data_IF_836425694487
#
_entry.id   IF_836425694487
#
_cell.length_a   1.000
_cell.length_b   1.000
_cell.length_c   1.000
_cell.angle_alpha   90.00
_cell.angle_beta   90.00
_cell.angle_gamma   90.00
#
_symmetry.space_group_name_H-M   'P 1'
#
loop_
_entity.id
_entity.type
_entity.pdbx_description
1 polymer ?
#
# COMPACT_ATOMS: atom_id res chain seq x y z
N UNK A 1 54.16 3.20 42.96
CA UNK A 1 53.79 2.66 41.92
C UNK A 1 53.16 1.48 41.52
N UNK A 2 51.74 2.43 40.79
CA UNK A 2 50.52 1.73 39.91
C UNK A 2 50.85 1.22 39.13
N UNK A 3 50.55 -0.30 38.63
CA UNK A 3 51.02 -1.02 37.32
C UNK A 3 49.31 -1.26 36.83
N UNK A 4 48.74 -0.24 35.84
CA UNK A 4 47.46 -0.56 35.60
C UNK A 4 48.00 -1.80 34.77
N UNK A 5 46.58 -2.76 34.55
CA UNK A 5 46.70 -4.43 33.58
C UNK A 5 46.62 -3.68 31.76
N UNK A 6 47.12 -3.71 31.13
CA UNK A 6 46.37 -3.90 29.61
C UNK A 6 45.62 -4.53 29.26
N UNK A 7 44.48 -3.90 28.91
CA UNK A 7 43.15 -4.99 28.17
C UNK A 7 43.85 -4.32 26.69
N UNK A 8 44.35 -5.78 26.29
CA UNK A 8 44.20 -5.73 24.95
C UNK A 8 42.46 -6.52 24.30
N UNK A 9 42.33 -5.16 23.37
CA UNK A 9 41.20 -5.46 22.77
C UNK A 9 41.50 -6.98 21.58
N UNK A 10 40.96 -7.88 21.81
CA UNK A 10 40.65 -8.86 20.72
C UNK A 10 40.02 -8.75 19.71
N UNK A 11 40.37 -7.98 19.15
CA UNK A 11 39.49 -8.13 17.66
C UNK A 11 39.50 -9.06 17.09
N UNK A 12 37.89 -10.10 17.41
CA UNK A 12 37.93 -11.00 16.45
C UNK A 12 37.50 -10.77 15.10
N UNK A 13 38.82 -10.34 14.58
CA UNK A 13 38.03 -10.60 12.50
C UNK A 13 37.68 -12.03 12.23
N UNK A 14 36.72 -12.40 12.27
CA UNK A 14 35.86 -13.66 11.74
C UNK A 14 36.86 -13.73 10.54
N UNK A 15 37.30 -14.02 9.70
CA UNK A 15 37.60 -14.28 8.91
C UNK A 15 36.08 -15.51 7.96
N UNK A 16 35.63 -14.52 7.49
CA UNK A 16 34.00 -15.23 6.93
C UNK A 16 34.63 -16.29 5.89
N UNK A 17 34.90 -17.35 5.39
CA UNK A 17 34.56 -18.25 4.59
C UNK A 17 33.31 -17.94 3.81
N UNK A 18 33.82 -17.39 2.83
CA UNK A 18 32.86 -16.89 2.09
C UNK A 18 31.24 -17.76 1.82
N UNK A 19 30.39 -17.26 1.72
CA UNK A 19 29.33 -18.17 1.31
C UNK A 19 29.64 -18.57 0.59
N UNK A 20 29.47 -20.08 0.11
CA UNK A 20 28.91 -20.99 -1.34
C UNK A 20 28.12 -20.63 -1.82
N UNK A 21 28.44 -20.16 -3.34
CA UNK A 21 27.83 -19.43 -3.90
C UNK A 21 26.42 -20.44 -4.69
N UNK A 22 25.41 -20.61 -3.67
CA UNK A 22 23.98 -20.79 -4.59
C UNK A 22 23.41 -19.74 -5.30
N UNK A 23 22.95 -20.20 -6.24
CA UNK A 23 22.46 -19.26 -7.04
C UNK A 23 21.13 -18.72 -6.37
N UNK A 24 20.74 -17.68 -6.60
CA UNK A 24 19.93 -16.63 -6.15
C UNK A 24 18.88 -17.45 -6.50
N UNK A 25 17.69 -17.78 -5.16
CA UNK A 25 16.33 -18.08 -5.55
C UNK A 25 16.18 -17.38 -6.52
N UNK A 26 15.22 -17.45 -7.02
CA UNK A 26 14.53 -16.74 -8.01
C UNK A 26 13.47 -16.10 -7.35
N UNK A 27 13.50 -14.43 -7.18
CA UNK A 27 12.32 -13.83 -6.42
C UNK A 27 11.19 -14.58 -6.61
N UNK A 28 10.28 -14.90 -6.10
CA UNK A 28 8.58 -15.28 -6.79
C UNK A 28 7.68 -14.32 -7.54
N UNK A 29 7.20 -14.96 -8.59
CA UNK A 29 7.35 -14.43 -9.53
C UNK A 29 5.76 -13.29 -9.06
N UNK A 30 5.66 -12.40 -9.15
CA UNK A 30 4.77 -10.77 -8.97
C UNK A 30 5.14 -9.89 -7.63
N UNK A 31 6.71 -10.30 -7.24
CA UNK A 31 7.13 -9.02 -6.30
C UNK A 31 8.70 -8.71 -6.50
N UNK A 32 8.71 -8.17 -7.92
CA UNK A 32 9.98 -7.93 -8.37
C UNK A 32 10.72 -6.80 -7.19
N UNK A 33 11.98 -7.38 -6.59
CA UNK A 33 12.52 -6.61 -5.90
C UNK A 33 14.22 -5.48 -6.72
N UNK A 34 13.50 -4.25 -5.72
CA UNK A 34 14.67 -3.31 -6.64
C UNK A 34 15.10 -2.34 -5.16
N UNK A 35 16.20 -1.92 -5.72
CA UNK A 35 17.01 -0.75 -5.02
C UNK A 35 16.40 0.47 -5.61
N UNK A 36 16.04 1.18 -4.70
CA UNK A 36 16.11 2.17 -4.58
C UNK A 36 17.59 3.39 -5.10
N UNK A 37 17.44 4.50 -5.62
CA UNK A 37 18.45 5.48 -5.44
C UNK A 37 18.90 5.65 -3.80
N UNK A 38 20.08 6.58 -3.90
CA UNK A 38 20.05 7.17 -2.53
C UNK A 38 18.74 8.33 -2.95
N UNK A 39 17.99 8.72 -1.46
CA UNK A 39 16.59 9.43 -1.27
C UNK A 39 15.86 9.39 -1.96
N UNK A 40 15.76 7.92 -2.93
CA UNK A 40 14.71 7.27 -3.53
C UNK A 40 13.74 6.87 -2.66
N UNK A 41 12.58 7.12 -2.68
CA UNK A 41 10.89 6.69 -2.10
C UNK A 41 11.11 5.01 -3.12
N UNK A 42 10.35 4.46 -2.12
CA UNK A 42 9.91 3.00 -3.30
C UNK A 42 8.76 3.05 -3.97
N UNK A 43 7.83 3.96 -3.78
CA UNK A 43 7.26 4.42 -4.82
C UNK A 43 7.84 4.49 -5.52
N UNK A 44 8.69 5.41 -5.99
CA UNK A 44 9.79 6.29 -6.99
C UNK A 44 10.03 4.65 -7.71
N UNK A 45 11.16 3.75 -6.66
CA UNK A 45 11.96 3.02 -6.99
C UNK A 45 10.97 1.67 -7.90
N UNK A 46 9.70 1.37 -7.79
CA UNK A 46 9.04 0.57 -8.12
C UNK A 46 8.28 1.16 -9.64
N UNK A 47 8.14 2.88 -9.98
CA UNK A 47 7.37 3.46 -11.08
C UNK A 47 8.51 3.25 -12.52
N UNK A 48 9.96 3.02 -11.65
CA UNK A 48 10.84 2.67 -12.74
C UNK A 48 10.89 1.61 -13.97
N UNK A 49 10.32 0.85 -13.32
CA UNK A 49 10.19 -0.78 -13.49
C UNK A 49 8.79 -0.98 -14.17
N UNK A 50 7.72 0.01 -14.27
CA UNK A 50 6.54 -0.01 -14.45
C UNK A 50 5.37 -0.81 -13.55
N UNK A 51 6.02 -0.73 -12.13
CA UNK A 51 5.44 -1.94 -10.85
C UNK A 51 4.93 -0.87 -10.14
N UNK A 52 4.27 -0.81 -8.73
CA UNK A 52 3.36 -0.47 -8.03
C UNK A 52 4.36 -0.60 -6.72
N UNK A 53 4.06 0.08 -5.35
CA UNK A 53 4.90 0.03 -4.12
C UNK A 53 3.28 -0.13 -3.23
N UNK A 54 3.11 -1.04 -2.44
CA UNK A 54 1.75 -1.10 -1.96
C UNK A 54 2.12 -1.40 -0.51
N UNK A 55 1.25 -1.38 0.39
CA UNK A 55 1.85 -2.00 1.60
C UNK A 55 1.26 -3.53 1.87
N UNK A 56 0.69 -4.20 0.66
CA UNK A 56 1.21 -5.57 1.10
C UNK A 56 2.65 -5.98 0.29
N UNK A 57 3.04 -4.96 -0.73
CA UNK A 57 4.19 -5.68 -1.28
C UNK A 57 5.23 -4.99 -0.83
N UNK A 58 5.31 -4.39 0.50
CA UNK A 58 5.87 -3.66 1.17
C UNK A 58 6.15 -5.11 3.00
N UNK A 59 4.60 -5.64 2.90
CA UNK A 59 4.75 -6.39 3.89
C UNK A 59 5.27 -8.13 3.72
N UNK A 60 5.23 -7.92 2.19
CA UNK A 60 5.69 -9.12 1.55
C UNK A 60 7.26 -9.01 1.86
N UNK A 61 7.73 -8.14 1.25
CA UNK A 61 9.61 -7.76 1.65
C UNK A 61 9.78 -7.95 3.39
N UNK A 62 9.22 -7.81 4.29
CA UNK A 62 9.32 -8.41 5.69
C UNK A 62 9.29 -9.75 5.86
N UNK A 63 9.06 -10.40 5.38
CA UNK A 63 9.52 -11.91 5.12
C UNK A 63 10.91 -11.75 4.90
N UNK A 64 12.18 -10.98 4.49
CA UNK A 64 12.95 -10.89 4.62
C UNK A 64 13.94 -10.59 6.08
N UNK A 65 13.65 -10.75 6.68
CA UNK A 65 13.88 -10.31 8.21
C UNK A 65 14.86 -10.89 8.84
N UNK A 66 16.01 -12.03 8.22
CA UNK A 66 16.75 -12.78 8.36
C UNK A 66 17.94 -12.16 7.86
N UNK A 67 19.45 -12.15 8.36
CA UNK A 67 20.81 -11.72 8.09
C UNK A 67 20.64 -12.56 6.93
N UNK A 68 20.45 -13.76 6.65
CA UNK A 68 20.57 -14.23 5.19
C UNK A 68 20.15 -14.16 4.46
N UNK A 69 18.85 -13.62 4.34
CA UNK A 69 17.41 -13.27 3.48
C UNK A 69 17.84 -11.93 2.71
N UNK A 70 18.15 -10.77 3.50
CA UNK A 70 19.15 -9.85 2.70
C UNK A 70 20.13 -9.72 2.10
N UNK A 71 20.95 -10.26 2.32
CA UNK A 71 22.56 -11.09 1.77
C UNK A 71 21.98 -11.47 0.52
N UNK A 72 21.17 -12.46 0.45
CA UNK A 72 20.54 -13.07 -1.15
C UNK A 72 19.44 -12.32 -1.48
N UNK A 73 19.00 -11.13 -1.45
CA UNK A 73 17.93 -10.35 -1.98
C UNK A 73 19.08 -8.92 -2.74
N UNK A 74 20.22 -8.99 -1.65
CA UNK A 74 21.29 -8.07 -2.20
C UNK A 74 21.91 -8.23 -3.55
N UNK A 75 22.35 -9.80 -3.29
CA UNK A 75 23.10 -10.75 -4.67
C UNK A 75 21.69 -10.83 -5.44
N UNK A 76 20.48 -10.68 -5.35
CA UNK A 76 19.74 -11.35 -6.48
C UNK A 76 19.66 -9.84 -7.21
N UNK A 77 19.67 -8.61 -6.98
CA UNK A 77 19.41 -7.19 -7.53
C UNK A 77 21.06 -6.77 -7.70
N UNK A 78 22.22 -7.28 -7.84
CA UNK A 78 23.09 -7.18 -7.92
C UNK A 78 23.76 -6.26 -6.88
N UNK A 79 23.73 -5.86 -6.14
CA UNK A 79 24.13 -5.50 -4.98
C UNK A 79 24.84 -6.57 -4.35
N UNK A 80 25.87 -5.93 -2.96
CA UNK A 80 26.67 -7.11 -2.08
C UNK A 80 26.60 -6.40 -0.71
N UNK A 81 26.09 -6.79 0.50
CA UNK A 81 26.52 -6.14 1.76
C UNK A 81 27.80 -6.72 2.22
N UNK A 82 28.73 -5.80 2.61
CA UNK A 82 29.76 -5.75 2.65
C UNK A 82 29.73 -6.02 4.74
N UNK A 83 28.63 -5.83 5.05
CA UNK A 83 28.66 -6.21 6.05
C UNK A 83 26.76 -5.60 6.97
N UNK A 84 26.37 -6.20 8.04
CA UNK A 84 24.87 -6.07 8.13
C UNK A 84 24.95 -5.56 9.59
N UNK A 85 24.25 -4.13 9.54
CA UNK A 85 24.52 -3.49 11.08
C UNK A 85 22.65 -3.27 11.20
N UNK A 86 23.03 -3.38 13.06
CA UNK A 86 21.63 -3.24 13.63
C UNK A 86 21.72 -2.02 14.93
N UNK A 87 21.67 -1.05 14.06
CA UNK A 87 20.99 0.49 15.22
C UNK A 87 19.56 -0.07 15.75
N UNK A 88 19.79 0.15 16.92
CA UNK A 88 18.29 0.33 17.73
C UNK A 88 18.01 1.89 17.80
N UNK A 89 18.02 2.20 16.05
CA UNK A 89 17.37 3.91 15.84
C UNK A 89 16.73 3.87 14.64
N UNK A 90 17.32 2.53 13.46
CA UNK A 90 16.44 2.51 12.19
C UNK A 90 15.78 1.77 12.27
N UNK A 91 14.70 1.90 12.77
CA UNK A 91 13.36 1.37 13.25
C UNK A 91 12.23 1.18 12.40
N UNK A 92 12.32 2.06 11.54
CA UNK A 92 11.11 2.16 10.73
C UNK A 92 11.41 2.72 8.97
N UNK A 93 11.98 1.93 8.48
CA UNK A 93 12.61 2.00 7.22
C UNK A 93 12.93 0.71 6.72
N UNK A 94 12.56 0.43 5.30
CA UNK A 94 12.91 -1.41 4.77
C UNK A 94 14.37 -1.48 5.07
N UNK A 95 14.73 -2.84 4.43
CA UNK A 95 16.16 -2.93 4.54
C UNK A 95 16.88 -2.02 3.75
N UNK A 96 18.21 -1.29 3.90
CA UNK A 96 18.73 -0.31 3.35
C UNK A 96 20.24 -0.77 3.29
N UNK A 97 20.75 0.04 2.03
CA UNK A 97 22.14 -0.63 1.90
C UNK A 97 22.61 1.05 2.31
N UNK A 98 23.02 1.39 2.90
CA UNK A 98 24.32 2.50 3.35
C UNK A 98 25.63 2.48 2.98
N UNK A 99 25.89 3.83 2.77
CA UNK A 99 27.10 4.45 2.42
C UNK A 99 28.30 3.14 2.96
N UNK A 100 29.10 2.47 2.17
CA UNK A 100 30.13 1.76 2.73
C UNK A 100 29.77 -0.14 2.20
N UNK A 101 28.81 -0.10 1.98
CA UNK A 101 28.09 -2.11 1.73
C UNK A 101 27.41 -1.83 3.01
N UNK A 102 26.93 -1.57 4.03
CA UNK A 102 26.22 -2.35 4.72
C UNK A 102 24.66 -2.19 4.71
N UNK A 103 24.23 -3.80 5.20
CA UNK A 103 22.34 -3.47 4.79
C UNK A 103 21.73 -3.33 6.65
N UNK A 104 21.14 -3.01 6.29
CA UNK A 104 20.13 -2.87 7.30
C UNK A 104 18.83 -3.40 7.62
N UNK A 105 18.61 -5.04 8.34
CA UNK A 105 17.24 -5.15 8.57
C UNK A 105 16.64 -4.86 9.68
N UNK A 106 15.39 -4.72 9.11
CA UNK A 106 14.13 -4.74 9.73
C UNK A 106 14.74 -5.22 10.99
N UNK A 107 13.92 -4.60 12.49
CA UNK A 107 14.13 -5.88 13.73
C UNK A 107 13.21 -5.51 14.40
N UNK A 108 12.55 -6.53 14.91
CA UNK A 108 11.39 -6.66 15.61
C UNK A 108 9.76 -6.52 15.70
N UNK A 109 9.31 -5.84 16.44
CA UNK A 109 7.86 -5.31 16.16
C UNK A 109 7.02 -4.65 15.41
N UNK A 110 8.24 -3.50 14.17
CA UNK A 110 7.46 -2.67 13.87
C UNK A 110 7.90 -2.72 12.52
N UNK A 111 7.07 -4.03 11.68
CA UNK A 111 6.95 -4.09 10.38
C UNK A 111 5.06 -2.87 10.25
N UNK A 112 4.86 -2.22 11.21
CA UNK A 112 3.56 -1.48 11.20
C UNK A 112 4.29 0.18 10.53
N UNK A 113 5.04 0.33 10.80
CA UNK A 113 5.52 1.88 10.13
C UNK A 113 5.91 1.93 8.83
N UNK A 114 5.88 0.57 8.00
CA UNK A 114 6.04 0.83 6.65
C UNK A 114 5.55 2.07 5.68
N UNK A 115 6.19 2.32 4.21
CA UNK A 115 5.38 3.47 4.18
C UNK A 115 6.59 3.40 2.72
N UNK A 116 5.79 3.40 1.29
CA UNK A 116 6.43 3.36 -0.01
C UNK A 116 6.76 4.53 0.08
N UNK A 117 6.46 5.61 0.41
CA UNK A 117 6.61 7.38 0.34
C UNK A 117 8.05 7.87 0.94
N UNK A 118 8.48 6.95 2.23
CA UNK A 118 9.70 7.77 2.87
C UNK A 118 11.13 7.30 2.37
N UNK A 119 11.77 8.35 2.04
CA UNK A 119 12.61 8.85 0.99
C UNK A 119 13.93 9.00 2.12
N UNK A 120 15.44 8.26 2.45
CA UNK A 120 16.18 8.42 3.44
C UNK A 120 17.40 8.54 2.07
N UNK A 121 17.67 10.12 2.27
CA UNK A 121 18.84 10.76 1.54
C UNK A 121 20.07 9.93 1.65
N UNK A 122 20.56 9.18 2.80
CA UNK A 122 21.72 8.78 2.77
C UNK A 122 22.08 7.37 2.88
N UNK A 123 21.38 6.43 2.48
CA UNK A 123 20.91 5.06 2.02
C UNK A 123 19.66 5.09 1.31
N UNK A 124 20.32 3.82 0.42
CA UNK A 124 19.42 3.35 -0.59
C UNK A 124 18.08 1.70 -0.32
N UNK A 125 17.10 1.69 -0.22
CA UNK A 125 15.70 1.08 0.06
C UNK A 125 16.06 -0.01 -0.84
N UNK A 126 15.65 -1.09 -0.36
CA UNK A 126 15.50 -2.58 -0.55
C UNK A 126 13.82 -2.14 -0.80
N UNK A 127 13.10 -2.10 -2.03
CA UNK A 127 11.41 -2.02 -2.15
C UNK A 127 11.05 -3.29 -2.99
N UNK A 128 10.25 -3.47 -2.39
CA UNK A 128 9.57 -4.81 -2.86
C UNK A 128 8.32 -4.23 -3.42
N UNK A 129 8.24 -4.82 -5.29
CA UNK A 129 7.25 -3.57 -6.02
C UNK A 129 5.99 -4.69 -6.02
N UNK A 130 5.11 -4.89 -6.53
CA UNK A 130 4.01 -5.36 -7.51
C UNK A 130 3.82 -5.17 -8.59
N UNK A 131 3.59 -6.11 -9.65
CA UNK A 131 3.34 -5.71 -11.04
C UNK A 131 1.81 -4.77 -11.24
N UNK A 132 2.19 -3.89 -11.57
CA UNK A 132 1.68 -2.85 -11.55
C UNK A 132 0.30 -3.71 -12.28
N UNK A 133 -0.76 -3.85 -11.68
CA UNK A 133 -2.19 -4.40 -12.08
C UNK A 133 -2.38 -3.50 -14.13
N UNK A 134 -2.58 -4.42 -15.07
CA UNK A 134 -2.84 -3.39 -16.30
C UNK A 134 -3.83 -2.61 -15.96
N UNK A 135 -3.41 -1.18 -15.83
CA UNK A 135 -3.87 -0.32 -15.63
C UNK A 135 -5.87 -0.35 -15.92
N UNK A 136 -6.12 -0.98 -14.62
CA UNK A 136 -7.80 -0.84 -14.47
C UNK A 136 -8.18 0.54 -14.32
N UNK A 137 -9.08 1.00 -15.59
CA UNK A 137 -9.36 2.27 -15.89
C UNK A 137 -10.60 2.30 -15.07
N UNK A 138 -10.65 3.12 -14.08
CA UNK A 138 -11.92 2.91 -12.81
C UNK A 138 -12.40 4.26 -13.18
N UNK A 139 -13.49 4.14 -13.32
CA UNK A 139 -14.63 5.12 -13.29
C UNK A 139 -15.30 5.42 -12.21
N UNK A 140 -15.72 6.75 -11.57
CA UNK A 140 -16.61 6.70 -10.81
C UNK A 140 -17.69 7.72 -11.40
N UNK A 141 -19.36 7.00 -11.06
CA UNK A 141 -20.54 7.34 -11.74
C UNK A 141 -21.34 7.28 -10.70
N UNK A 142 -22.51 8.19 -10.49
CA UNK A 142 -23.54 8.73 -10.33
C UNK A 142 -24.60 7.46 -10.27
N UNK A 143 -25.07 6.58 -9.09
CA UNK A 143 -26.57 5.74 -9.71
C UNK A 143 -27.88 6.64 -9.66
N UNK A 144 -28.83 5.80 -10.26
CA UNK A 144 -30.06 6.62 -9.98
C UNK A 144 -30.47 6.22 -8.85
N UNK A 145 -31.49 7.02 -8.07
CA UNK A 145 -31.87 6.76 -6.77
C UNK A 145 -32.55 5.83 -6.40
N UNK A 146 -31.94 5.04 -5.61
CA UNK A 146 -32.32 3.65 -5.03
C UNK A 146 -32.01 2.64 -6.20
N UNK A 147 -30.99 2.70 -7.20
CA UNK A 147 -30.19 1.86 -7.99
C UNK A 147 -29.28 1.35 -7.20
N UNK A 148 -28.34 0.35 -7.45
CA UNK A 148 -26.99 -0.49 -7.17
C UNK A 148 -26.13 -0.34 -7.86
N UNK A 149 -25.12 -0.48 -7.53
CA UNK A 149 -23.79 0.19 -8.50
C UNK A 149 -23.47 -1.16 -9.31
N UNK A 150 -24.22 -2.24 -9.53
CA UNK A 150 -24.42 -3.14 -10.64
C UNK A 150 -24.87 -2.61 -11.85
N UNK A 151 -26.24 -1.92 -11.78
CA UNK A 151 -27.11 -1.20 -12.86
C UNK A 151 -26.57 0.26 -13.19
N UNK A 152 -25.67 1.00 -12.12
CA UNK A 152 -25.39 2.17 -12.09
C UNK A 152 -23.69 2.16 -13.20
N UNK A 153 -23.21 0.85 -13.28
CA UNK A 153 -22.13 0.50 -13.70
C UNK A 153 -22.05 -0.04 -14.82
N UNK A 154 -23.14 -1.30 -15.48
CA UNK A 154 -23.77 -1.39 -16.25
C UNK A 154 -24.52 -0.91 -17.54
N UNK A 155 -24.56 0.98 -16.92
CA UNK A 155 -25.46 1.97 -17.47
C UNK A 155 -24.32 2.67 -18.44
N UNK A 156 -23.19 2.29 -18.09
CA UNK A 156 -22.21 3.40 -19.07
C UNK A 156 -21.07 2.33 -19.44
N UNK A 157 -21.77 1.09 -19.49
CA UNK A 157 -20.69 -0.02 -20.10
C UNK A 157 -19.33 -0.66 -19.70
N UNK A 158 -19.33 -0.50 -18.22
CA UNK A 158 -18.76 -0.44 -17.12
C UNK A 158 -18.93 -1.58 -16.17
N UNK A 159 -17.83 -2.39 -15.57
CA UNK A 159 -18.38 -3.68 -14.78
C UNK A 159 -18.03 -2.92 -12.92
N UNK A 160 -19.43 -3.72 -12.21
CA UNK A 160 -19.04 -3.63 -11.03
C UNK A 160 -18.45 -4.14 -10.60
N UNK A 161 -17.02 -4.56 -9.77
CA UNK A 161 -16.52 -5.70 -9.11
C UNK A 161 -16.13 -5.03 -7.71
N UNK A 162 -15.50 -5.88 -7.43
CA UNK A 162 -14.93 -5.67 -5.66
C UNK A 162 -14.17 -5.39 -5.62
N UNK A 163 -12.69 -5.10 -6.51
CA UNK A 163 -11.43 -4.04 -6.49
C UNK A 163 -12.24 -2.62 -7.09
N UNK A 164 -12.91 -2.45 -8.08
CA UNK A 164 -13.64 -1.28 -8.11
C UNK A 164 -14.00 -0.36 -6.67
N UNK A 165 -14.90 -0.98 -6.02
CA UNK A 165 -15.49 -1.04 -5.10
C UNK A 165 -14.18 -0.57 -3.72
N UNK A 166 -13.40 -1.24 -3.49
CA UNK A 166 -12.75 -1.26 -3.02
C UNK A 166 -11.34 -0.13 -3.40
N UNK A 167 -10.64 0.43 -4.52
CA UNK A 167 -10.71 1.60 -5.21
C UNK A 167 -11.48 2.60 -4.18
N UNK A 168 -12.64 3.01 -4.85
CA UNK A 168 -13.83 3.61 -4.96
C UNK A 168 -13.89 3.90 -2.97
N UNK A 169 -13.73 3.02 -2.08
CA UNK A 169 -13.45 3.78 -0.41
C UNK A 169 -11.98 4.39 -0.12
N UNK A 170 -11.61 4.76 -0.93
CA UNK A 170 -10.14 6.01 -0.94
C UNK A 170 -10.69 6.95 -1.08
N UNK A 171 -12.19 7.20 -1.81
CA UNK A 171 -12.87 8.79 -2.49
C UNK A 171 -14.31 8.44 -1.24
N UNK A 172 -14.50 7.53 -0.55
CA UNK A 172 -15.87 7.68 0.23
C UNK A 172 -15.61 8.22 1.53
N UNK A 173 -14.59 8.71 2.19
CA UNK A 173 -14.47 8.82 3.25
C UNK A 173 -14.89 9.98 3.71
N UNK A 174 -15.48 10.64 5.18
CA UNK A 174 -16.04 11.76 5.21
C UNK A 174 -15.13 12.99 4.70
N UNK A 175 -13.84 13.09 4.68
CA UNK A 175 -13.09 14.18 4.33
C UNK A 175 -13.03 14.19 2.56
N UNK A 176 -13.35 13.52 1.92
CA UNK A 176 -12.87 12.82 0.78
C UNK A 176 -14.57 13.25 -0.29
N UNK A 177 -15.58 12.53 0.33
CA UNK A 177 -16.84 11.97 -0.04
C UNK A 177 -17.49 13.39 -0.95
N UNK A 178 -17.37 14.73 -0.18
CA UNK A 178 -17.40 16.06 -0.56
C UNK A 178 -17.08 16.58 -2.27
N UNK A 179 -15.39 15.92 -2.16
CA UNK A 179 -14.99 16.15 -3.67
C UNK A 179 -15.07 15.37 -4.71
N UNK A 180 -16.13 13.85 -4.37
CA UNK A 180 -15.86 12.78 -5.37
C UNK A 180 -17.84 12.90 -5.45
N UNK A 181 -18.48 13.67 -4.64
CA UNK A 181 -19.87 13.94 -5.08
C UNK A 181 -19.54 15.36 -5.85
N UNK A 182 -18.91 16.14 -6.24
CA UNK A 182 -18.61 17.31 -7.32
C UNK A 182 -17.59 16.61 -8.28
N UNK A 183 -16.82 15.79 -8.45
CA UNK A 183 -16.83 14.94 -9.38
C UNK A 183 -17.61 14.14 -10.41
N UNK A 184 -18.52 13.54 -9.53
CA UNK A 184 -19.64 12.81 -10.16
C UNK A 184 -20.50 13.63 -10.46
N UNK A 185 -20.49 14.96 -10.61
CA UNK A 185 -21.94 15.29 -10.97
C UNK A 185 -23.26 16.11 -10.33
N UNK A 186 -22.52 15.90 -8.42
CA UNK A 186 -23.48 16.17 -8.04
C UNK A 186 -23.18 16.95 -6.40
N UNK A 187 -23.23 17.42 -5.38
CA UNK A 187 -22.92 18.13 -4.36
C UNK A 187 -23.54 17.77 -2.73
N UNK A 188 -22.64 18.27 -2.03
CA UNK A 188 -22.73 17.62 -0.42
C UNK A 188 -23.52 19.24 0.41
N UNK A 189 -24.45 19.75 -0.64
CA UNK A 189 -25.31 20.97 -0.23
C UNK A 189 -25.99 20.73 1.45
N UNK A 190 -26.27 19.93 1.94
CA UNK A 190 -27.24 19.30 2.99
C UNK A 190 -26.05 18.95 4.09
N UNK A 191 -24.79 18.84 3.62
CA UNK A 191 -23.20 18.56 5.01
C UNK A 191 -23.31 17.32 4.51
N UNK A 192 -22.21 17.02 4.91
CA UNK A 192 -21.50 15.17 5.51
C UNK A 192 -21.96 14.86 6.91
N UNK A 193 -22.66 13.67 6.62
CA UNK A 193 -22.99 13.16 7.87
C UNK A 193 -21.47 11.98 8.41
N UNK A 194 -21.36 11.66 9.61
CA UNK A 194 -20.55 10.95 10.12
C UNK A 194 -21.59 9.82 10.53
N UNK A 195 -22.73 9.74 10.78
CA UNK A 195 -23.20 9.00 10.98
C UNK A 195 -23.82 7.96 10.35
N UNK A 196 -23.71 6.39 10.60
CA UNK A 196 -23.57 5.40 9.52
C UNK A 196 -24.92 4.97 8.94
N UNK A 197 -24.97 5.46 7.75
CA UNK A 197 -25.55 5.10 6.94
C UNK A 197 -25.60 3.17 6.87
N UNK A 198 -27.02 2.45 6.73
CA UNK A 198 -26.79 1.16 7.31
C UNK A 198 -26.28 -0.02 5.31
N UNK A 199 -25.54 1.38 4.91
CA UNK A 199 -25.30 0.75 3.55
C UNK A 199 -23.81 0.78 2.92
N UNK A 200 -22.24 0.09 2.41
CA UNK A 200 -21.67 -0.19 2.63
C UNK A 200 -21.02 0.70 1.09
N UNK A 201 -21.44 1.57 0.36
CA UNK A 201 -21.15 2.05 -0.45
C UNK A 201 -21.66 3.77 0.03
N UNK A 202 -20.57 4.48 -0.72
CA UNK A 202 -20.79 6.51 -0.29
C UNK A 202 -21.97 6.99 -1.29
N UNK A 203 -22.66 7.98 -0.49
CA UNK A 203 -24.33 8.06 -1.00
C UNK A 203 -24.16 9.89 -0.73
N UNK A 204 -24.70 10.05 -2.17
CA UNK A 204 -26.10 11.09 -1.74
C UNK A 204 -27.07 11.31 -1.58
N UNK A 205 -28.43 11.79 -0.66
CA UNK A 205 -29.43 11.77 -0.37
C UNK A 205 -30.01 12.66 -1.32
N UNK A 206 -31.39 12.58 -1.68
CA UNK A 206 -31.96 13.69 -2.28
C UNK A 206 -32.32 15.02 -1.97
N UNK A 207 -31.80 14.69 -0.58
CA UNK A 207 -31.63 16.24 0.59
C UNK A 207 -29.88 16.61 0.48
N UNK A 208 -29.13 16.17 -0.86
CA UNK A 208 -27.76 16.60 -0.98
C UNK A 208 -27.00 16.39 0.03
N UNK A 209 -27.32 15.73 1.32
CA UNK A 209 -26.20 14.76 2.35
C UNK A 209 -25.50 14.09 2.09
N UNK A 210 -24.42 14.13 1.84
CA UNK A 210 -23.29 12.91 1.65
C UNK A 210 -22.91 11.85 3.07
N UNK A 211 -23.05 10.86 2.46
CA UNK A 211 -22.76 9.68 3.75
C UNK A 211 -21.62 8.68 3.34
N UNK A 212 -20.74 8.65 3.81
CA UNK A 212 -19.25 8.38 3.24
C UNK A 212 -19.37 6.67 3.84
N UNK A 213 -18.73 6.27 3.79
CA UNK A 213 -18.61 4.17 3.50
C UNK A 213 -18.42 4.23 5.02
N UNK A 214 -18.95 3.34 5.67
CA UNK A 214 -19.25 3.05 6.92
C UNK A 214 -17.62 1.86 7.27
N UNK A 215 -16.48 2.03 7.62
CA UNK A 215 -15.59 1.38 8.19
C UNK A 215 -15.38 0.41 9.07
N UNK A 216 -16.87 0.34 9.47
CA UNK A 216 -16.55 -0.59 10.24
C UNK A 216 -17.60 -2.06 9.47
N UNK A 217 -17.63 -1.83 7.94
CA UNK A 217 -18.66 -2.86 7.22
C UNK A 217 -16.59 -3.42 6.25
N UNK A 218 -16.59 -4.50 5.75
CA UNK A 218 -15.64 -5.22 5.30
C UNK A 218 -16.05 -6.23 3.96
N UNK A 219 -17.80 -5.72 3.82
CA UNK A 219 -18.41 -6.82 3.13
C UNK A 219 -18.67 -5.58 1.80
N UNK A 220 -18.05 -4.95 0.73
CA UNK A 220 -18.02 -4.56 -0.21
C UNK A 220 -19.46 -5.23 -1.01
N UNK A 221 -20.39 -4.99 -1.78
CA UNK A 221 -21.28 -5.52 -2.38
C UNK A 221 -21.87 -4.80 -3.95
N UNK A 222 -21.99 -4.61 -5.19
CA UNK A 222 -21.97 -4.54 -5.76
C UNK A 222 -23.69 -4.34 -6.09
N UNK A 223 -24.35 -5.75 -5.32
CA UNK A 223 -25.81 -5.86 -6.09
C UNK A 223 -26.58 -5.04 -4.82
N UNK A 224 -25.67 -4.76 -3.96
CA UNK A 224 -26.58 -3.94 -2.35
C UNK A 224 -26.95 -3.08 -2.71
N UNK A 225 -29.04 -2.89 -3.48
CA UNK A 225 -29.59 -2.09 -3.56
C UNK A 225 -29.81 -1.03 -1.97
N UNK A 226 -29.88 0.21 -1.84
CA UNK A 226 -30.46 1.01 -0.88
C UNK A 226 -31.21 0.16 -0.03
N UNK A 227 -30.69 -0.95 0.72
CA UNK A 227 -31.49 -1.36 2.02
C UNK A 227 -31.54 -0.20 2.98
N UNK A 228 -32.33 0.59 2.91
CA UNK A 228 -33.16 1.77 4.20
C UNK A 228 -34.51 1.89 3.63
N UNK A 229 -35.49 1.08 2.97
CA UNK A 229 -36.52 1.41 3.77
C UNK A 229 -37.30 0.65 5.11
N UNK A 230 -36.95 1.41 5.82
CA UNK A 230 -37.37 0.72 7.45
C UNK A 230 -38.32 1.87 7.59
N UNK A 231 -38.37 3.26 7.29
CA UNK A 231 -39.54 4.23 7.72
C UNK A 231 -39.77 5.40 6.67
N UNK A 232 -39.75 5.15 5.00
CA UNK A 232 -40.21 5.74 4.11
C UNK A 232 -39.88 7.07 3.32
N UNK A 233 -37.79 7.04 3.75
CA UNK A 233 -37.52 8.08 3.16
C UNK A 233 -35.88 8.20 3.56
N UNK A 234 -34.92 7.65 2.40
CA UNK A 234 -34.10 8.38 1.34
C UNK A 234 -33.72 7.57 0.42
N UNK A 235 -34.73 7.18 -0.90
CA UNK A 235 -34.26 6.88 -1.87
C UNK A 235 -32.74 7.84 -2.50
N UNK A 236 -31.82 7.76 -2.33
CA UNK A 236 -30.26 8.57 -2.40
C UNK A 236 -29.65 7.94 -3.28
N UNK A 237 -28.68 8.60 -4.17
CA UNK A 237 -27.64 8.18 -5.25
C UNK A 237 -26.36 7.34 -4.64
N UNK A 238 -25.98 6.51 -5.27
CA UNK A 238 -24.92 5.88 -4.72
C UNK A 238 -23.44 6.58 -5.47
N UNK A 239 -22.41 6.72 -5.12
CA UNK A 239 -21.26 7.13 -5.63
C UNK A 239 -20.54 5.61 -5.88
N UNK A 240 -20.67 5.08 -7.03
CA UNK A 240 -19.77 3.75 -7.45
C UNK A 240 -18.68 4.03 -8.43
N UNK A 241 -17.67 2.85 -7.91
CA UNK A 241 -16.58 3.07 -8.65
C UNK A 241 -16.90 1.52 -10.01
N UNK A 242 -16.35 1.62 -10.93
CA UNK A 242 -16.74 1.06 -12.48
C UNK A 242 -15.70 1.07 -12.81
N UNK A 243 -15.46 -0.46 -13.53
CA UNK A 243 -14.28 -0.77 -14.03
C UNK A 243 -14.42 -1.12 -15.71
N UNK A 244 -13.41 -0.31 -16.41
CA UNK A 244 -13.80 -0.05 -17.93
C UNK A 244 -13.08 -1.78 -17.82
N UNK A 245 -13.58 -2.87 -18.63
CA UNK A 245 -13.44 -3.91 -19.29
C UNK A 245 -12.51 -3.64 -20.89
N UNK A 246 -12.63 -3.20 -21.34
CA UNK A 246 -12.56 -2.64 -22.49
C UNK A 246 -11.04 -2.24 -23.15
N UNK A 247 -10.09 -1.78 -21.55
CA UNK A 247 -8.59 -0.98 -21.37
C UNK A 247 -7.52 -2.31 -21.89
#
# INVERSE_FOLDING_TARGET
>A
GTTFPNYLEVEYVALYEGPQVVPPTPAPSGYPQVLGGLGESCTNACARISAVCTVESLAFGDQFGTLGEIADMALAIGTQCTGIHHTPADWDINPQSGAGGWCFPLTGNNRTNQNCDIADISSQRFCTCEDADPLVDYEMVLSDPGENCTGACSRYGYACTIDALVYGDLFGTASQIANTALAVGTSCSGGTHAEKTWDVNPQVSGENYCFPVDPARTTQNCDVGSTLEKNGTLIGHRICTCEDLTS
#
